data_IF_650272465606
#
_entry.id   IF_650272465606
#
_cell.length_a   1.000
_cell.length_b   1.000
_cell.length_c   1.000
_cell.angle_alpha   90.00
_cell.angle_beta   90.00
_cell.angle_gamma   90.00
#
_symmetry.space_group_name_H-M   'P 1'
#
loop_
_entity.id
_entity.type
_entity.pdbx_description
1 polymer ?
#
# COMPACT_ATOMS: atom_id res chain seq x y z
N UNK A 1 3.10 -25.43 -0.13
CA UNK A 1 3.57 -26.76 0.10
C UNK A 1 4.41 -26.42 1.61
N UNK A 2 4.30 -27.06 2.25
CA UNK A 2 5.38 -26.63 3.79
C UNK A 2 6.62 -27.67 3.60
N UNK A 3 7.68 -26.99 3.94
CA UNK A 3 8.49 -28.14 4.14
C UNK A 3 9.19 -28.00 5.42
N UNK A 4 9.70 -28.26 6.21
CA UNK A 4 10.12 -27.94 7.58
C UNK A 4 11.27 -29.12 7.88
N UNK A 5 12.46 -28.57 8.31
CA UNK A 5 13.80 -29.41 8.89
C UNK A 5 14.02 -28.64 10.35
N UNK A 6 14.83 -29.36 11.29
CA UNK A 6 14.91 -29.42 12.41
C UNK A 6 15.15 -27.14 12.91
N UNK A 7 15.96 -26.60 12.12
CA UNK A 7 15.54 -25.30 12.42
C UNK A 7 14.82 -23.72 11.58
N UNK A 8 14.40 -24.56 10.64
CA UNK A 8 13.50 -23.81 9.72
C UNK A 8 12.42 -24.77 9.03
N UNK A 9 11.34 -23.52 8.78
CA UNK A 9 10.32 -24.01 8.07
C UNK A 9 9.92 -22.96 6.97
N UNK A 10 9.61 -23.59 5.76
CA UNK A 10 9.46 -22.59 4.55
C UNK A 10 8.18 -23.18 3.79
N UNK A 11 7.36 -21.94 3.86
CA UNK A 11 6.45 -21.79 3.26
C UNK A 11 6.04 -21.24 2.16
N UNK A 12 5.76 -22.69 0.72
CA UNK A 12 5.70 -21.93 -0.05
C UNK A 12 4.22 -22.34 -0.74
N UNK A 13 3.74 -21.63 -1.82
CA UNK A 13 2.37 -20.91 -2.48
C UNK A 13 1.01 -20.94 -1.60
N UNK A 14 2.12 -19.90 -0.78
CA UNK A 14 0.59 -19.34 0.84
C UNK A 14 -0.61 -18.96 -0.16
N UNK A 15 -1.68 -19.14 0.35
CA UNK A 15 -3.04 -18.63 0.46
C UNK A 15 -3.46 -18.05 1.46
N UNK A 16 -4.68 -17.08 1.29
CA UNK A 16 -4.66 -16.48 2.45
C UNK A 16 -5.38 -17.15 3.84
N UNK A 17 -5.93 -18.16 3.63
CA UNK A 17 -6.01 -19.51 4.90
C UNK A 17 -4.63 -20.04 5.72
N UNK A 18 -3.48 -19.30 5.26
CA UNK A 18 -2.53 -19.67 5.57
C UNK A 18 -1.85 -18.26 6.20
N UNK A 19 -2.33 -17.40 6.23
CA UNK A 19 -1.65 -16.01 7.01
C UNK A 19 -1.97 -16.14 8.17
N UNK A 20 -1.49 -15.62 8.96
CA UNK A 20 -1.65 -16.00 10.86
C UNK A 20 0.04 -15.62 11.53
N UNK A 21 -0.02 -16.58 12.38
CA UNK A 21 0.97 -16.09 13.77
C UNK A 21 1.65 -17.62 13.22
N UNK A 22 2.88 -17.21 13.26
CA UNK A 22 3.95 -18.83 13.44
C UNK A 22 4.97 -18.61 14.26
N UNK A 23 5.19 -19.50 15.07
CA UNK A 23 6.23 -19.73 15.86
C UNK A 23 6.34 -21.36 16.21
N UNK A 24 7.54 -21.37 16.58
CA UNK A 24 8.08 -22.98 16.51
C UNK A 24 8.36 -23.28 18.26
N UNK A 25 7.68 -24.41 18.26
CA UNK A 25 7.52 -25.08 19.70
C UNK A 25 8.51 -25.81 20.39
N UNK A 26 9.19 -26.38 20.88
CA UNK A 26 9.80 -27.57 21.98
C UNK A 26 9.02 -27.86 22.99
N UNK A 27 8.99 -29.10 22.40
CA UNK A 27 8.72 -29.96 23.93
C UNK A 27 8.61 -31.10 24.25
N UNK A 28 9.09 -31.16 25.85
CA UNK A 28 9.82 -32.69 26.41
C UNK A 28 8.54 -33.32 27.46
N UNK A 29 8.82 -34.45 27.09
CA UNK A 29 7.93 -35.12 27.74
C UNK A 29 8.44 -35.02 29.94
N UNK A 30 9.69 -35.56 30.40
CA UNK A 30 10.15 -35.71 30.98
C UNK A 30 12.19 -35.02 31.38
N UNK A 31 12.03 -33.91 31.97
CA UNK A 31 11.12 -33.06 32.38
C UNK A 31 9.75 -32.63 31.71
N UNK A 32 8.21 -32.57 32.07
CA UNK A 32 7.80 -31.44 31.29
C UNK A 32 7.89 -30.36 31.33
N UNK A 33 8.36 -30.24 30.19
CA UNK A 33 8.90 -28.65 29.34
C UNK A 33 8.76 -28.16 27.99
N UNK A 34 7.59 -26.61 27.54
CA UNK A 34 7.69 -26.53 26.99
C UNK A 34 8.33 -25.17 26.78
N UNK A 35 8.61 -24.92 25.32
CA UNK A 35 8.83 -23.45 25.07
C UNK A 35 8.86 -22.74 23.61
N UNK A 36 8.00 -21.62 23.78
CA UNK A 36 7.53 -21.21 22.29
C UNK A 36 9.38 -20.55 21.99
N UNK A 37 9.16 -20.19 20.59
CA UNK A 37 10.02 -19.15 20.03
C UNK A 37 9.55 -17.85 19.86
N UNK A 38 10.07 -16.25 19.61
CA UNK A 38 8.91 -15.37 19.04
C UNK A 38 8.03 -15.79 17.97
N UNK A 39 6.82 -15.19 18.22
CA UNK A 39 6.06 -15.15 17.27
C UNK A 39 6.43 -13.94 16.26
N UNK A 40 5.73 -14.75 14.64
CA UNK A 40 6.38 -13.91 13.47
C UNK A 40 5.14 -14.21 13.06
N UNK A 41 4.24 -13.23 12.75
CA UNK A 41 2.80 -12.71 11.99
C UNK A 41 3.67 -13.11 10.02
N UNK A 42 2.39 -13.63 9.86
CA UNK A 42 2.63 -13.78 8.07
C UNK A 42 1.15 -13.23 7.49
N UNK A 43 1.55 -12.00 6.54
CA UNK A 43 0.16 -11.59 6.04
C UNK A 43 0.56 -12.44 4.22
N UNK A 44 -0.69 -12.72 3.78
CA UNK A 44 -0.78 -12.64 2.26
C UNK A 44 -1.41 -11.70 1.60
N UNK A 45 -0.76 -10.79 0.94
CA UNK A 45 -1.20 -9.83 -0.13
C UNK A 45 -1.89 -9.52 -1.37
N UNK A 46 -2.76 -9.30 -2.06
CA UNK A 46 -2.46 -9.01 -3.43
C UNK A 46 -2.37 -7.65 -3.96
N UNK A 47 -1.20 -7.90 -4.89
CA UNK A 47 -0.73 -6.69 -5.25
C UNK A 47 -1.84 -6.34 -6.28
N UNK A 48 -1.50 -4.71 -6.39
CA UNK A 48 -1.80 -4.30 -7.48
C UNK A 48 -1.92 -4.41 -8.86
N UNK A 49 -2.43 -4.51 -9.68
CA UNK A 49 -2.02 -4.72 -11.26
C UNK A 49 -1.29 -4.18 -12.01
N UNK A 50 -2.02 -2.57 -11.91
CA UNK A 50 -1.56 -1.36 -12.71
C UNK A 50 -1.40 -0.39 -11.01
N UNK A 51 -0.39 0.75 -11.70
CA UNK A 51 -0.49 2.00 -11.05
C UNK A 51 -1.23 2.80 -10.95
N UNK A 52 -1.62 3.43 -9.36
CA UNK A 52 -2.53 4.18 -9.74
C UNK A 52 -3.27 5.21 -10.56
N UNK A 53 -4.13 5.94 -10.96
CA UNK A 53 -4.33 6.61 -12.03
C UNK A 53 -4.68 7.79 -11.35
N UNK A 54 -3.80 8.81 -11.70
CA UNK A 54 -4.37 10.39 -11.15
C UNK A 54 -5.15 11.04 -12.21
N UNK A 55 -5.94 11.90 -11.80
CA UNK A 55 -6.83 12.93 -12.86
C UNK A 55 -6.42 14.42 -11.98
N UNK A 56 -6.03 15.28 -13.05
CA UNK A 56 -5.94 16.10 -13.12
C UNK A 56 -7.13 17.53 -13.17
N UNK A 57 -7.46 18.31 -12.20
CA UNK A 57 -9.20 19.07 -12.56
C UNK A 57 -9.12 19.87 -13.76
N UNK A 58 -7.87 20.78 -13.46
CA UNK A 58 -7.88 21.76 -14.42
C UNK A 58 -7.40 21.50 -15.98
N UNK A 59 -7.71 22.05 -16.88
CA UNK A 59 -7.26 21.93 -17.79
C UNK A 59 -6.07 23.04 -18.48
N UNK A 60 -6.50 24.00 -17.77
CA UNK A 60 -4.84 25.34 -17.97
C UNK A 60 -4.93 25.70 -16.47
N UNK A 61 -3.86 25.54 -15.65
CA UNK A 61 -3.31 26.36 -14.56
C UNK A 61 -2.88 27.83 -14.21
N UNK A 62 -3.80 28.49 -13.80
CA UNK A 62 -3.47 29.91 -13.31
C UNK A 62 -2.62 30.11 -12.03
N UNK A 63 -1.54 30.79 -12.44
CA UNK A 63 -0.37 31.31 -10.92
C UNK A 63 -0.65 31.33 -10.27
N UNK A 64 -2.72 32.18 -10.20
CA UNK A 64 -2.82 32.20 -8.61
C UNK A 64 -3.78 31.17 -7.72
N UNK A 65 -4.02 29.72 -8.50
CA UNK A 65 -4.90 28.96 -8.00
C UNK A 65 -4.51 27.75 -7.68
N UNK A 66 -5.05 26.86 -7.16
CA UNK A 66 -4.55 25.73 -6.63
C UNK A 66 -4.28 24.27 -7.63
N UNK A 67 -3.80 23.65 -7.61
CA UNK A 67 -3.64 22.42 -8.61
C UNK A 67 -4.70 21.72 -7.47
N UNK A 68 -5.77 21.16 -8.23
CA UNK A 68 -6.87 20.00 -7.53
C UNK A 68 -6.25 18.53 -8.76
N UNK A 69 -6.24 17.23 -7.56
CA UNK A 69 -6.42 16.14 -8.65
C UNK A 69 -6.71 15.44 -7.77
N UNK A 70 -7.25 13.83 -8.34
CA UNK A 70 -7.82 12.79 -7.48
C UNK A 70 -6.75 11.97 -8.04
N UNK A 71 -6.63 10.72 -7.27
CA UNK A 71 -5.76 9.56 -7.49
C UNK A 71 -6.96 8.43 -6.65
N UNK A 72 -6.84 7.97 -7.55
CA UNK A 72 -7.47 6.47 -7.49
C UNK A 72 -6.50 4.96 -7.77
N UNK A 73 -6.53 4.67 -6.66
CA UNK A 73 -5.37 2.98 -6.61
C UNK A 73 -6.06 2.18 -7.61
N UNK A 74 -4.88 1.00 -7.64
CA UNK A 74 -5.54 -0.06 -8.54
C UNK A 74 -6.20 -0.86 -7.02
N UNK A 75 -6.99 -2.13 -7.29
CA UNK A 75 -7.57 -3.13 -6.14
C UNK A 75 -6.46 -3.64 -5.71
N UNK A 76 -6.86 -3.95 -4.41
CA UNK A 76 -5.49 -4.89 -3.67
C UNK A 76 -5.82 -5.29 -2.24
N UNK A 77 -5.38 -5.92 -1.74
CA UNK A 77 -5.62 -6.52 -0.44
C UNK A 77 -4.20 -6.47 0.51
N UNK A 78 -4.19 -5.79 1.51
CA UNK A 78 -5.35 -4.96 1.94
C UNK A 78 -5.27 -3.80 1.22
N UNK A 79 -6.35 -2.82 1.76
CA UNK A 79 -6.81 -2.15 0.92
C UNK A 79 -5.23 -0.75 0.85
N UNK A 80 -4.50 -0.58 -0.39
CA UNK A 80 -3.36 0.21 -0.53
C UNK A 80 -3.40 1.57 0.33
N UNK A 81 -2.32 2.45 0.88
CA UNK A 81 -2.26 3.55 0.80
C UNK A 81 -1.62 4.46 0.26
N UNK A 82 -1.84 5.56 0.13
CA UNK A 82 -2.14 6.68 -1.50
C UNK A 82 -1.03 7.34 -0.82
N UNK A 83 0.03 7.79 -1.59
CA UNK A 83 0.99 9.22 -1.06
C UNK A 83 1.31 10.26 -2.39
N UNK A 84 0.77 11.97 -2.18
CA UNK A 84 1.10 12.34 -3.07
C UNK A 84 2.59 13.13 -2.99
N UNK A 85 3.08 13.09 -4.24
CA UNK A 85 4.74 13.54 -4.22
C UNK A 85 4.65 14.87 -5.43
N UNK A 86 5.17 15.60 -5.05
CA UNK A 86 5.51 16.92 -5.85
C UNK A 86 6.76 17.47 -6.32
N UNK A 87 7.26 17.71 -7.46
CA UNK A 87 8.40 17.08 -8.03
C UNK A 87 9.30 16.02 -7.16
N UNK A 88 9.02 14.78 -6.88
CA UNK A 88 9.34 13.85 -6.07
C UNK A 88 9.38 14.11 -4.27
N UNK A 89 8.92 15.12 -4.00
CA UNK A 89 9.01 15.80 -2.26
C UNK A 89 7.47 15.56 -2.17
N UNK A 90 7.18 14.65 -0.84
CA UNK A 90 6.27 14.20 -0.29
C UNK A 90 5.55 15.54 0.20
N UNK A 91 3.87 15.55 0.09
CA UNK A 91 3.47 16.63 -0.10
C UNK A 91 2.89 16.92 1.59
N UNK A 92 2.75 17.59 2.16
CA UNK A 92 2.01 17.77 3.95
C UNK A 92 0.73 17.23 3.37
N UNK A 93 -0.15 16.42 4.45
CA UNK A 93 -0.99 15.54 4.38
C UNK A 93 -2.07 16.38 4.88
N UNK A 94 -1.83 18.49 4.90
CA UNK A 94 -2.80 19.57 5.46
C UNK A 94 -3.31 19.48 3.66
N UNK A 95 -2.83 18.87 2.35
CA UNK A 95 -2.55 19.52 1.33
C UNK A 95 -3.52 18.28 0.56
N UNK A 96 -3.37 17.41 1.24
CA UNK A 96 -4.45 16.47 0.96
C UNK A 96 -5.79 15.74 1.78
N UNK A 97 -6.21 15.17 0.66
CA UNK A 97 -7.96 14.90 1.49
C UNK A 97 -7.88 13.39 1.01
N UNK A 98 -7.94 12.23 2.55
CA UNK A 98 -8.53 10.95 1.98
C UNK A 98 -9.83 10.85 2.24
N UNK A 99 -10.15 10.28 0.66
CA UNK A 99 -11.35 9.76 0.29
C UNK A 99 -11.74 8.53 1.20
N UNK A 100 -10.93 7.68 1.49
CA UNK A 100 -11.32 6.39 2.30
C UNK A 100 -10.71 5.17 1.43
N UNK A 101 -11.77 4.25 1.55
CA UNK A 101 -11.29 2.53 1.09
C UNK A 101 -12.80 2.36 0.75
N UNK A 102 -12.57 1.94 -0.58
CA UNK A 102 -13.97 0.72 -1.36
C UNK A 102 -13.90 -0.21 -1.60
N UNK A 103 -14.50 -1.40 -1.35
CA UNK A 103 -14.61 -2.88 -1.70
C UNK A 103 -15.05 -2.82 -3.33
N UNK A 104 -14.22 -3.44 -4.04
CA UNK A 104 -14.65 -3.62 -5.48
C UNK A 104 -15.61 -4.85 -5.72
N UNK A 105 -16.18 -5.17 -6.31
CA UNK A 105 -16.66 -6.98 -6.73
C UNK A 105 -15.86 -7.66 -7.35
N UNK A 106 -14.91 -7.41 -7.32
CA UNK A 106 -13.93 -8.55 -7.70
C UNK A 106 -13.00 -9.03 -6.84
N UNK A 107 -13.30 -10.49 -6.48
CA UNK A 107 -12.91 -11.17 -5.45
C UNK A 107 -11.73 -11.84 -6.03
N UNK A 108 -10.47 -12.15 -5.00
CA UNK A 108 -9.06 -13.24 -5.23
C UNK A 108 -8.76 -14.43 -4.52
N UNK A 109 -9.25 -15.48 -5.05
CA UNK A 109 -9.39 -16.23 -4.07
C UNK A 109 -10.48 -16.38 -2.78
N UNK A 110 -11.53 -15.86 -3.51
CA UNK A 110 -12.43 -15.20 -2.31
C UNK A 110 -12.23 -14.04 -1.54
N UNK A 111 -10.92 -13.31 -1.14
CA UNK A 111 -10.51 -12.14 -1.08
C UNK A 111 -11.39 -10.89 -1.35
N UNK A 112 -12.34 -10.01 -0.52
CA UNK A 112 -12.49 -8.92 -1.08
C UNK A 112 -11.77 -7.85 -1.24
N UNK A 113 -10.96 -7.57 -2.76
CA UNK A 113 -10.02 -6.41 -2.93
C UNK A 113 -10.47 -4.96 -2.99
N UNK A 114 -10.14 -4.23 -2.26
CA UNK A 114 -10.46 -2.44 -1.94
C UNK A 114 -9.44 -1.95 -3.11
N UNK A 115 -9.95 -0.72 -3.24
CA UNK A 115 -9.66 0.80 -3.48
C UNK A 115 -9.66 1.40 -2.48
N UNK A 116 -8.78 2.55 -3.02
CA UNK A 116 -8.08 3.80 -2.16
C UNK A 116 -8.17 4.98 -3.03
N UNK A 117 -9.08 6.02 -2.63
CA UNK A 117 -8.87 7.47 -3.21
C UNK A 117 -8.51 8.50 -2.54
N UNK A 118 -7.84 9.47 -3.36
CA UNK A 118 -7.57 10.92 -2.14
C UNK A 118 -7.47 11.75 -3.65
N UNK A 119 -8.09 12.81 -2.98
CA UNK A 119 -7.51 14.23 -3.69
C UNK A 119 -6.48 15.18 -3.22
N UNK A 120 -5.49 16.15 -3.82
CA UNK A 120 -4.12 16.65 -3.44
C UNK A 120 -5.01 18.16 -4.16
N UNK A 121 -4.84 19.11 -3.41
CA UNK A 121 -5.17 20.63 -3.49
C UNK A 121 -3.96 20.89 -2.71
N UNK A 122 -2.95 21.47 -3.98
CA UNK A 122 -1.60 22.17 -3.70
C UNK A 122 -1.31 23.94 -4.10
N UNK A 123 -1.36 24.53 -3.23
CA UNK A 123 -1.41 25.68 -3.90
C UNK A 123 0.06 26.32 -5.15
N UNK A 124 -0.41 26.78 -6.00
CA UNK A 124 0.35 26.94 -7.43
C UNK A 124 1.61 28.22 -7.21
N UNK A 125 1.21 28.62 -6.32
CA UNK A 125 2.25 30.12 -5.45
C UNK A 125 3.57 29.19 -5.18
N UNK A 126 3.27 27.99 -4.55
CA UNK A 126 4.23 27.30 -3.80
C UNK A 126 5.36 26.80 -4.85
N UNK A 127 4.84 26.78 -6.29
CA UNK A 127 5.58 26.15 -7.51
C UNK A 127 6.10 27.86 -7.98
N UNK A 128 7.51 27.32 -8.00
CA UNK A 128 8.58 28.08 -9.27
C UNK A 128 8.13 27.83 -10.19
N UNK A 129 6.43 28.27 -10.88
CA UNK A 129 6.62 28.13 -12.38
C UNK A 129 7.09 28.80 -13.28
N UNK A 130 8.12 28.49 -13.71
CA UNK A 130 8.75 29.45 -15.06
C UNK A 130 8.70 28.74 -16.17
N UNK A 131 8.54 30.02 -17.27
CA UNK A 131 8.51 28.81 -18.57
C UNK A 131 9.69 27.46 -19.17
N UNK A 132 8.78 27.19 -19.37
CA UNK A 132 9.27 25.80 -19.84
C UNK A 132 9.96 24.66 -18.53
N UNK A 133 9.17 25.07 -17.36
CA UNK A 133 9.81 24.08 -16.06
C UNK A 133 7.97 23.21 -16.31
N UNK A 134 8.27 22.01 -16.38
CA UNK A 134 7.49 20.92 -15.78
C UNK A 134 7.56 20.54 -14.42
N UNK A 135 6.09 20.50 -13.52
CA UNK A 135 5.95 20.27 -12.91
C UNK A 135 5.46 18.39 -12.50
N UNK A 136 5.85 17.91 -12.17
CA UNK A 136 5.74 16.13 -11.72
C UNK A 136 4.92 16.13 -10.79
N UNK A 137 3.94 15.72 -10.96
CA UNK A 137 3.00 15.05 -9.95
C UNK A 137 2.19 13.40 -10.02
N UNK A 138 2.49 12.92 -8.45
CA UNK A 138 3.16 11.72 -8.93
C UNK A 138 1.85 11.03 -7.55
N UNK A 139 1.64 9.88 -7.70
CA UNK A 139 0.92 9.30 -6.20
C UNK A 139 1.15 7.71 -6.40
N UNK A 140 1.55 8.02 -5.12
CA UNK A 140 2.58 6.35 -5.14
C UNK A 140 1.04 5.76 -4.45
N UNK A 141 1.10 4.36 -4.59
CA UNK A 141 0.03 3.44 -4.18
C UNK A 141 1.02 2.35 -3.53
N UNK A 142 0.91 2.23 -2.28
CA UNK A 142 1.69 1.42 -1.21
C UNK A 142 0.43 0.24 -0.24
N UNK A 143 1.01 -1.05 0.05
CA UNK A 143 0.73 -1.59 0.87
C UNK A 143 1.44 -1.81 2.33
N UNK A 144 1.21 -1.17 3.43
CA UNK A 144 2.12 -0.80 4.27
C UNK A 144 2.91 -2.04 4.64
N UNK A 145 4.33 -1.84 5.32
CA UNK A 145 4.83 -3.01 5.32
C UNK A 145 5.65 -4.07 4.34
N UNK A 146 4.77 -3.81 2.58
CA UNK A 146 5.54 -4.35 1.66
C UNK A 146 6.22 -3.25 0.58
N UNK A 147 7.43 -3.04 0.76
CA UNK A 147 8.03 -2.75 -0.29
C UNK A 147 8.14 -2.85 -1.49
N UNK A 148 7.79 -1.99 -2.45
CA UNK A 148 7.76 -1.89 -3.44
C UNK A 148 8.70 -1.70 -4.40
N UNK A 149 9.42 -3.28 -4.81
CA UNK A 149 10.57 -3.61 -5.73
C UNK A 149 10.39 -2.91 -7.13
#
# INVERSE_FOLDING_TARGET
MIKVSPTSITLDRMDFSAAGTYACEIALEIPLYSKASKIHEINVIVRQKHRPKIKIKQEKLSPSGDLEATCHSGPAYPAPHLTWLINNVKVDERLTIPHGTMNVHRHHHGMPLAITNSSLKFPLSGLQIYPNHTVDITCLSTIPSYPTV
#
